data_IF_052518591054
#
_entry.id   IF_052518591054
#
_cell.length_a   1.000
_cell.length_b   1.000
_cell.length_c   1.000
_cell.angle_alpha   90.00
_cell.angle_beta   90.00
_cell.angle_gamma   90.00
#
_symmetry.space_group_name_H-M   'P 1'
#
loop_
_entity.id
_entity.type
_entity.pdbx_description
1 polymer ?
#
# COMPACT_ATOMS: atom_id res chain seq x y z
N UNK A 1 -5.30 -31.00 -30.11
CA UNK A 1 -4.39 -31.99 -29.66
C UNK A 1 -4.97 -31.78 -28.24
N UNK A 2 -4.91 -32.61 -27.15
CA UNK A 2 -4.87 -32.47 -25.94
C UNK A 2 -3.94 -31.88 -25.11
N UNK A 3 -4.17 -30.97 -24.67
CA UNK A 3 -2.91 -30.38 -23.53
C UNK A 3 -1.99 -31.35 -23.02
N UNK A 4 -2.77 -31.96 -22.15
CA UNK A 4 -1.34 -33.13 -21.61
C UNK A 4 -0.06 -33.83 -22.87
N UNK A 5 -0.66 -33.62 -23.86
CA UNK A 5 0.46 -34.31 -25.43
C UNK A 5 1.10 -33.00 -25.57
N UNK A 6 0.25 -31.42 -25.71
CA UNK A 6 1.42 -30.27 -25.82
C UNK A 6 2.24 -30.22 -24.82
N UNK A 7 1.82 -30.17 -23.50
CA UNK A 7 2.89 -30.35 -22.03
C UNK A 7 3.81 -31.42 -22.44
N UNK A 8 3.79 -32.74 -22.58
CA UNK A 8 4.84 -33.78 -22.90
C UNK A 8 5.84 -33.28 -23.82
N UNK A 9 4.95 -32.72 -25.38
CA UNK A 9 6.30 -32.31 -26.03
C UNK A 9 6.70 -31.25 -25.51
N UNK A 10 6.10 -30.11 -25.26
CA UNK A 10 6.87 -29.07 -25.01
C UNK A 10 8.04 -29.45 -23.55
N UNK A 11 7.98 -30.33 -22.67
CA UNK A 11 8.87 -30.33 -21.66
C UNK A 11 9.59 -31.49 -22.22
N UNK A 12 10.02 -32.35 -23.47
CA UNK A 12 11.21 -32.45 -23.91
C UNK A 12 11.55 -31.91 -24.27
N UNK A 13 10.87 -31.28 -25.15
CA UNK A 13 11.70 -29.76 -26.23
C UNK A 13 12.60 -29.08 -25.28
N UNK A 14 12.35 -28.84 -23.70
CA UNK A 14 13.21 -27.78 -23.30
C UNK A 14 14.10 -28.49 -22.50
N UNK A 15 14.55 -29.84 -22.35
CA UNK A 15 14.83 -30.62 -21.77
C UNK A 15 16.35 -31.03 -23.12
N UNK A 16 16.11 -31.35 -23.99
CA UNK A 16 17.02 -31.30 -25.22
C UNK A 16 17.40 -29.84 -25.12
N UNK A 17 16.82 -28.82 -25.13
CA UNK A 17 17.57 -27.66 -25.54
C UNK A 17 17.84 -27.03 -24.19
N UNK A 18 18.28 -27.89 -22.64
CA UNK A 18 18.38 -27.28 -21.72
C UNK A 18 17.93 -26.23 -21.30
N UNK A 19 17.00 -25.42 -21.38
CA UNK A 19 15.87 -24.19 -20.90
C UNK A 19 15.14 -24.80 -19.98
N UNK A 20 15.29 -23.79 -19.02
CA UNK A 20 15.14 -23.67 -17.33
C UNK A 20 14.54 -22.73 -17.06
N UNK A 21 13.08 -22.82 -16.18
CA UNK A 21 12.53 -22.09 -15.69
C UNK A 21 13.28 -21.55 -14.93
N UNK A 22 13.68 -19.73 -14.42
CA UNK A 22 13.86 -20.07 -13.40
C UNK A 22 13.19 -20.27 -11.73
N UNK A 23 14.22 -20.93 -10.94
CA UNK A 23 14.23 -21.76 -10.00
C UNK A 23 13.63 -21.02 -9.05
N UNK A 24 12.42 -21.60 -8.20
CA UNK A 24 11.16 -21.12 -7.72
C UNK A 24 11.69 -20.13 -5.92
N UNK A 25 13.32 -20.96 -5.85
CA UNK A 25 13.69 -19.93 -4.52
C UNK A 25 14.35 -18.77 -5.18
N UNK A 26 14.89 -18.55 -6.06
CA UNK A 26 15.42 -17.15 -6.35
C UNK A 26 14.41 -16.58 -6.96
N UNK A 27 13.10 -16.67 -7.61
CA UNK A 27 11.90 -15.85 -7.92
C UNK A 27 11.64 -15.57 -6.17
N UNK A 28 10.84 -16.18 -5.19
CA UNK A 28 10.47 -16.00 -4.16
C UNK A 28 11.28 -15.10 -3.10
N UNK A 29 13.08 -15.12 -3.49
CA UNK A 29 13.62 -14.87 -3.10
C UNK A 29 13.55 -12.54 -3.45
N UNK A 30 13.66 -12.82 -5.18
CA UNK A 30 13.40 -11.44 -4.89
C UNK A 30 11.99 -10.55 -4.90
N UNK A 31 10.46 -11.40 -4.60
CA UNK A 31 9.81 -10.63 -4.31
C UNK A 31 9.22 -10.40 -2.76
N UNK A 32 10.29 -11.40 -1.92
CA UNK A 32 10.60 -11.25 -0.76
C UNK A 32 11.91 -9.92 -0.18
N UNK A 33 12.33 -9.23 -0.76
CA UNK A 33 13.08 -8.07 -1.39
C UNK A 33 12.25 -7.18 -1.44
N UNK A 34 11.46 -7.17 -2.56
CA UNK A 34 10.24 -5.68 -2.45
C UNK A 34 9.76 -6.09 -1.35
N UNK A 35 8.95 -7.12 -0.87
CA UNK A 35 8.00 -6.94 0.19
C UNK A 35 8.70 -6.47 1.71
N UNK A 36 9.73 -6.99 1.70
CA UNK A 36 10.61 -5.98 3.05
C UNK A 36 11.46 -4.86 2.76
N UNK A 37 11.01 -4.14 1.89
CA UNK A 37 11.25 -2.39 1.26
C UNK A 37 12.95 -2.45 1.35
N UNK A 38 13.34 -3.41 0.90
CA UNK A 38 14.84 -3.42 1.08
C UNK A 38 15.03 -2.47 -0.34
N UNK A 39 15.45 -1.32 -0.58
CA UNK A 39 15.52 -0.66 -1.73
C UNK A 39 17.01 -0.88 -1.87
N UNK A 40 18.34 -1.25 -0.72
CA UNK A 40 19.77 -1.07 -1.15
C UNK A 40 19.44 -2.68 -1.95
N UNK A 41 19.05 -4.17 -1.79
CA UNK A 41 19.14 -5.31 -2.35
C UNK A 41 18.62 -5.12 -3.66
N UNK A 42 17.32 -4.46 -3.78
CA UNK A 42 16.41 -4.40 -5.19
C UNK A 42 17.66 -3.42 -6.07
N UNK A 43 18.47 -2.28 -5.71
CA UNK A 43 19.20 -1.88 -6.22
C UNK A 43 20.48 -2.55 -6.69
N UNK A 44 21.00 -3.57 -6.10
CA UNK A 44 21.80 -4.42 -6.66
C UNK A 44 21.17 -5.19 -7.29
N UNK A 45 19.98 -5.30 -7.80
CA UNK A 45 19.49 -6.08 -9.17
C UNK A 45 20.26 -5.65 -10.18
N UNK A 46 19.65 -4.30 -10.27
CA UNK A 46 19.36 -4.24 -11.78
C UNK A 46 20.69 -2.63 -12.31
N UNK A 47 21.73 -3.20 -11.60
CA UNK A 47 23.16 -2.87 -12.16
C UNK A 47 23.23 -3.04 -13.76
N UNK A 48 24.18 -2.35 -14.10
CA UNK A 48 23.84 -2.15 -16.06
C UNK A 48 24.81 -3.65 -16.09
N UNK A 49 25.39 -4.26 -15.71
CA UNK A 49 26.22 -5.41 -16.06
C UNK A 49 25.24 -6.90 -15.60
N UNK A 50 24.55 -6.24 -14.50
CA UNK A 50 22.99 -7.40 -14.17
C UNK A 50 21.56 -7.25 -15.48
N UNK A 51 21.89 -6.35 -15.80
CA UNK A 51 20.35 -6.25 -16.81
C UNK A 51 21.01 -6.69 -17.97
N UNK A 52 22.11 -6.39 -18.36
CA UNK A 52 23.11 -6.93 -19.65
C UNK A 52 22.65 -8.58 -19.82
N UNK A 53 23.25 -9.20 -18.71
CA UNK A 53 23.07 -10.45 -18.53
C UNK A 53 21.69 -11.03 -18.14
N UNK A 54 20.49 -10.51 -17.25
CA UNK A 54 19.45 -10.91 -17.75
C UNK A 54 18.26 -10.95 -18.94
N UNK A 55 18.82 -9.60 -19.91
CA UNK A 55 18.11 -9.95 -21.14
C UNK A 55 18.98 -11.05 -22.33
N UNK A 56 20.03 -11.58 -21.45
CA UNK A 56 20.52 -12.63 -22.49
C UNK A 56 19.53 -14.23 -21.91
N UNK A 57 19.41 -13.91 -20.77
CA UNK A 57 19.18 -15.26 -19.83
C UNK A 57 17.90 -15.75 -20.27
N UNK A 58 17.02 -17.17 -21.08
CA UNK A 58 16.08 -17.47 -20.92
C UNK A 58 14.88 -17.78 -20.01
N UNK A 59 15.55 -17.30 -18.87
CA UNK A 59 15.16 -18.06 -17.80
C UNK A 59 13.32 -17.87 -17.59
N UNK A 60 12.78 -16.52 -17.90
CA UNK A 60 11.42 -15.80 -17.46
C UNK A 60 10.93 -16.76 -18.60
N UNK A 61 10.89 -17.50 -19.07
CA UNK A 61 10.09 -18.08 -20.32
C UNK A 61 10.05 -17.43 -21.57
N UNK A 62 9.55 -18.21 -22.53
CA UNK A 62 8.88 -17.61 -23.85
C UNK A 62 7.41 -17.36 -23.95
N UNK A 63 6.85 -16.18 -23.68
CA UNK A 63 5.17 -16.25 -23.67
C UNK A 63 4.28 -16.10 -24.84
N UNK A 64 5.40 -15.73 -25.95
CA UNK A 64 5.06 -14.94 -27.32
C UNK A 64 6.31 -15.01 -28.26
N UNK A 65 6.53 -14.82 -29.50
CA UNK A 65 7.05 -15.28 -30.65
C UNK A 65 7.70 -13.93 -30.98
N UNK A 66 6.88 -12.58 -30.53
CA UNK A 66 7.10 -11.28 -30.73
C UNK A 66 7.75 -10.71 -29.14
N UNK A 67 9.48 -10.56 -29.80
CA UNK A 67 9.86 -10.48 -28.19
C UNK A 67 9.33 -9.09 -27.72
N UNK A 68 8.87 -7.64 -28.16
CA UNK A 68 8.38 -6.71 -27.42
C UNK A 68 6.73 -7.20 -26.70
N UNK A 69 6.27 -8.34 -27.28
CA UNK A 69 5.10 -8.74 -26.80
C UNK A 69 5.25 -9.50 -25.67
N UNK A 70 5.96 -10.01 -25.47
CA UNK A 70 6.76 -11.18 -24.60
C UNK A 70 7.25 -10.66 -23.40
N UNK A 71 7.14 -9.13 -23.88
CA UNK A 71 8.30 -8.54 -22.43
C UNK A 71 6.84 -7.76 -22.03
N UNK A 72 5.71 -7.45 -23.02
CA UNK A 72 4.62 -7.22 -21.98
C UNK A 72 3.88 -8.22 -21.03
N UNK A 73 4.08 -9.04 -21.64
CA UNK A 73 3.13 -10.25 -20.90
C UNK A 73 3.66 -10.87 -19.57
N UNK A 74 5.57 -10.72 -19.36
CA UNK A 74 6.09 -10.65 -18.15
C UNK A 74 6.17 -9.66 -17.30
N UNK A 75 6.24 -8.29 -17.94
CA UNK A 75 5.49 -7.21 -16.95
C UNK A 75 3.58 -7.30 -16.37
N UNK A 76 3.27 -7.41 -17.07
CA UNK A 76 2.08 -7.47 -16.06
C UNK A 76 1.22 -8.67 -15.62
N UNK A 77 2.31 -9.81 -15.74
CA UNK A 77 2.30 -11.24 -14.27
C UNK A 77 3.32 -10.29 -13.61
N UNK A 78 4.14 -9.83 -13.43
CA UNK A 78 4.86 -9.29 -12.06
C UNK A 78 3.97 -8.39 -11.65
N UNK A 79 3.56 -7.25 -12.05
CA UNK A 79 2.31 -6.30 -11.97
C UNK A 79 1.97 -7.07 -10.65
N UNK A 80 1.05 -7.63 -11.31
CA UNK A 80 0.08 -8.52 -10.71
C UNK A 80 0.26 -9.28 -9.35
N UNK A 81 1.53 -10.00 -9.31
CA UNK A 81 2.12 -10.73 -8.13
C UNK A 81 2.55 -9.80 -7.10
N UNK A 82 3.33 -8.78 -7.79
CA UNK A 82 3.61 -7.43 -6.30
C UNK A 82 2.72 -6.98 -6.12
N UNK A 83 1.28 -6.24 -6.60
CA UNK A 83 0.14 -6.09 -6.19
C UNK A 83 -0.55 -6.89 -4.97
N UNK A 84 -0.34 -8.56 -5.20
CA UNK A 84 -1.12 -9.22 -4.43
C UNK A 84 -0.08 -9.50 -2.93
N UNK A 85 0.94 -9.78 -3.58
CA UNK A 85 2.27 -9.90 -2.68
C UNK A 85 2.05 -8.75 -1.33
N UNK A 86 2.66 -7.45 -1.96
CA UNK A 86 2.84 -6.20 -1.08
C UNK A 86 0.98 -6.04 -0.22
N UNK A 87 -0.02 -6.24 -1.00
CA UNK A 87 -1.19 -6.51 -0.15
C UNK A 87 -1.62 -7.61 0.91
N UNK A 88 -0.96 -8.47 0.73
CA UNK A 88 -0.64 -9.61 2.27
C UNK A 88 -0.04 -9.02 2.50
N UNK A 89 0.90 -8.23 2.42
CA UNK A 89 2.21 -7.74 3.94
C UNK A 89 1.83 -6.26 4.07
N UNK A 90 0.45 -5.73 3.98
CA UNK A 90 0.17 -4.87 4.77
C UNK A 90 0.22 -3.28 3.81
N UNK A 91 0.35 -3.34 2.92
CA UNK A 91 0.33 -2.22 1.67
C UNK A 91 -1.46 -1.65 1.26
N UNK A 92 -2.04 -0.90 1.73
CA UNK A 92 -3.00 -0.35 0.98
C UNK A 92 -3.75 -0.87 -0.08
N UNK A 93 -5.09 -1.28 -0.37
CA UNK A 93 -5.54 -2.01 -1.66
C UNK A 93 -5.13 -1.52 -2.65
N UNK A 94 -6.14 -0.11 -2.30
CA UNK A 94 -6.65 0.61 -3.42
C UNK A 94 -5.28 1.16 -3.97
N UNK A 95 -4.14 1.66 -3.12
CA UNK A 95 -3.19 2.28 -3.10
C UNK A 95 -2.04 1.13 -4.20
N UNK A 96 -1.91 -0.18 -3.56
CA UNK A 96 -1.49 -1.49 -4.54
C UNK A 96 -2.26 -1.31 -5.64
N UNK A 97 -3.47 -1.36 -6.25
CA UNK A 97 -4.58 -1.65 -7.57
C UNK A 97 -3.70 -0.52 -8.17
N UNK A 98 -3.52 0.98 -7.64
CA UNK A 98 -3.81 1.95 -8.74
C UNK A 98 -2.24 2.16 -8.99
N UNK A 99 -1.09 1.73 -8.20
CA UNK A 99 0.03 1.31 -9.04
C UNK A 99 0.42 0.70 -9.88
N UNK A 100 -0.91 -0.70 -9.88
CA UNK A 100 -0.55 -1.61 -10.93
C UNK A 100 -1.31 -0.95 -12.23
N UNK A 101 -2.47 -0.27 -12.27
CA UNK A 101 -3.10 0.49 -13.64
C UNK A 101 -2.18 1.16 -13.98
N UNK A 102 -1.66 2.15 -13.13
CA UNK A 102 -0.47 3.11 -13.58
C UNK A 102 0.74 2.67 -14.76
N UNK A 103 1.46 1.42 -14.18
CA UNK A 103 2.45 1.23 -14.88
C UNK A 103 1.94 -0.03 -15.73
N UNK A 104 0.84 -0.72 -15.24
CA UNK A 104 0.34 -0.96 -17.34
C UNK A 104 0.32 -0.21 -18.02
N UNK A 105 -0.95 0.92 -17.63
CA UNK A 105 -1.19 1.82 -18.73
C UNK A 105 0.00 2.37 -19.49
N UNK A 106 1.23 2.73 -19.02
CA UNK A 106 2.74 3.44 -19.21
C UNK A 106 3.05 2.16 -20.02
N UNK A 107 3.04 0.91 -19.88
CA UNK A 107 3.64 0.03 -20.45
C UNK A 107 3.15 -0.37 -21.49
N UNK A 108 1.84 0.11 -21.90
CA UNK A 108 0.77 -0.35 -22.98
C UNK A 108 1.21 0.63 -23.97
N UNK A 109 1.80 1.86 -24.12
CA UNK A 109 2.53 2.94 -24.56
C UNK A 109 4.15 2.56 -25.03
N UNK A 110 4.32 1.67 -24.69
CA UNK A 110 5.90 1.48 -24.63
C UNK A 110 6.15 1.01 -26.36
N UNK A 111 6.89 1.39 -27.10
CA UNK A 111 7.14 0.96 -28.32
C UNK A 111 8.48 -0.02 -28.41
N UNK A 112 9.47 0.01 -27.42
CA UNK A 112 10.40 -0.56 -27.48
C UNK A 112 10.67 -1.84 -25.95
N UNK A 113 11.39 -2.59 -26.31
CA UNK A 113 11.99 -3.54 -25.18
C UNK A 113 12.82 -2.10 -23.84
N UNK A 114 13.99 -1.55 -24.17
CA UNK A 114 14.31 -0.65 -22.93
C UNK A 114 13.45 0.15 -22.38
N UNK A 115 12.32 0.76 -23.21
CA UNK A 115 11.39 1.27 -22.39
C UNK A 115 10.83 0.57 -21.32
N UNK A 116 10.49 -0.75 -22.00
CA UNK A 116 9.73 -1.35 -20.64
C UNK A 116 10.67 -1.45 -19.73
N UNK A 117 11.66 -2.16 -19.88
CA UNK A 117 13.00 -2.93 -19.39
C UNK A 117 12.73 -1.52 -17.62
N UNK A 118 13.10 -0.49 -18.69
CA UNK A 118 12.98 1.02 -17.32
C UNK A 118 11.85 0.98 -16.74
N UNK A 119 10.53 0.84 -17.45
CA UNK A 119 9.41 0.87 -16.16
C UNK A 119 9.40 0.09 -15.25
N UNK A 120 9.79 -1.10 -16.16
CA UNK A 120 10.06 -2.60 -14.79
C UNK A 120 10.65 -2.29 -13.66
N UNK A 121 11.95 -1.36 -13.52
CA UNK A 121 12.73 -1.00 -12.73
C UNK A 121 11.79 -0.22 -12.11
N UNK A 122 11.68 0.89 -12.89
CA UNK A 122 11.00 2.17 -12.38
C UNK A 122 9.72 1.33 -11.30
N UNK A 123 8.83 0.37 -11.42
CA UNK A 123 7.45 0.07 -10.85
C UNK A 123 8.15 -0.73 -9.74
N UNK A 124 9.03 -1.95 -9.75
CA UNK A 124 9.51 -2.42 -8.77
C UNK A 124 10.70 -1.90 -7.36
N UNK A 125 10.76 -0.57 -7.93
CA UNK A 125 11.55 0.13 -7.02
C UNK A 125 10.33 1.11 -6.30
N UNK A 126 9.22 1.18 -6.98
CA UNK A 126 8.04 1.81 -6.85
C UNK A 126 7.32 1.55 -5.41
N UNK A 127 7.13 0.24 -5.70
CA UNK A 127 6.11 -0.90 -4.85
C UNK A 127 7.49 -1.26 -3.68
N UNK A 128 8.79 -1.34 -3.66
CA UNK A 128 9.86 -1.11 -2.75
C UNK A 128 9.63 -0.03 -2.02
N UNK A 129 9.63 0.58 -2.87
CA UNK A 129 9.84 1.79 -1.82
C UNK A 129 8.26 2.46 -0.96
N UNK A 130 7.36 1.75 -1.38
CA UNK A 130 5.97 1.88 -0.32
C UNK A 130 5.31 0.97 0.52
N UNK A 131 6.38 -0.72 0.36
CA UNK A 131 7.00 -1.13 1.48
C UNK A 131 7.54 -0.56 2.42
N UNK A 132 8.67 0.00 1.67
CA UNK A 132 9.83 0.66 3.18
C UNK A 132 9.07 1.43 3.68
N UNK A 133 8.29 2.67 3.21
CA UNK A 133 7.52 3.53 3.77
C UNK A 133 6.43 2.77 4.61
N UNK A 134 5.66 1.95 4.37
CA UNK A 134 5.04 1.35 5.19
C UNK A 134 5.33 0.39 6.36
N UNK A 135 7.31 0.09 6.25
CA UNK A 135 7.71 -0.62 7.25
C UNK A 135 8.73 0.30 8.41
N UNK A 136 8.71 1.57 7.94
CA UNK A 136 9.25 3.02 8.57
C UNK A 136 7.62 3.39 9.44
N UNK A 137 6.38 3.16 9.02
CA UNK A 137 6.11 3.58 9.73
C UNK A 137 4.89 2.01 10.69
N UNK A 138 5.48 0.86 10.21
CA UNK A 138 5.22 -0.56 11.00
C UNK A 138 6.50 -1.00 11.91
N UNK A 139 7.20 0.82 12.77
CA UNK A 139 7.60 0.32 14.08
C UNK A 139 6.87 -0.67 14.98
N UNK A 140 5.40 -0.35 14.92
CA UNK A 140 4.06 -0.78 15.72
C UNK A 140 4.21 -2.38 15.62
N UNK A 141 3.94 -2.98 16.25
CA UNK A 141 4.02 -4.73 16.55
C UNK A 141 2.17 -4.82 15.51
N UNK A 142 2.05 -5.65 15.21
CA UNK A 142 0.62 -6.51 14.57
C UNK A 142 -0.42 -6.10 15.16
N UNK A 143 -0.60 -6.25 16.62
CA UNK A 143 -1.26 -5.87 17.96
C UNK A 143 -1.65 -4.38 17.69
N UNK A 144 -0.80 -3.64 17.59
CA UNK A 144 -1.42 -2.46 17.69
C UNK A 144 -1.37 -1.73 15.89
N UNK A 145 -0.59 -1.98 15.16
CA UNK A 145 -1.83 -1.96 13.88
C UNK A 145 -3.12 -2.39 13.56
N UNK A 146 -3.67 -3.50 14.16
CA UNK A 146 -4.85 -4.05 14.06
C UNK A 146 -5.88 -2.62 14.98
N UNK A 147 -5.00 -2.58 16.04
CA UNK A 147 -5.66 -0.94 16.22
C UNK A 147 -6.13 -0.11 16.19
N UNK A 148 -4.95 0.42 15.40
CA UNK A 148 -4.89 1.60 14.69
C UNK A 148 -5.88 1.94 13.41
N UNK A 149 -5.80 0.65 12.72
CA UNK A 149 -6.70 0.37 11.17
C UNK A 149 -8.30 -0.11 12.17
N UNK A 150 -8.38 -0.55 13.43
CA UNK A 150 -9.44 -0.36 13.57
C UNK A 150 -10.61 1.00 14.16
N UNK A 151 -9.51 1.66 14.85
CA UNK A 151 -9.75 3.49 15.26
C UNK A 151 -9.69 3.94 13.79
N UNK A 152 -9.27 3.91 12.38
CA UNK A 152 -9.70 4.80 11.30
C UNK A 152 -10.80 4.10 10.64
N UNK A 153 -11.22 2.63 11.02
CA UNK A 153 -12.50 2.37 10.68
C UNK A 153 -13.71 3.10 11.18
N UNK A 154 -13.44 2.92 12.10
CA UNK A 154 -15.01 3.39 13.15
C UNK A 154 -15.02 4.63 14.01
N UNK A 155 -14.33 5.52 13.08
CA UNK A 155 -13.97 6.77 14.10
C UNK A 155 -15.32 7.63 13.96
N UNK A 156 -16.65 7.19 13.26
CA UNK A 156 -17.16 7.65 13.65
C UNK A 156 -18.42 7.17 14.58
N UNK A 157 -17.50 6.06 15.52
CA UNK A 157 -18.25 5.87 16.79
C UNK A 157 -17.23 5.94 17.74
N UNK A 158 -18.22 5.50 19.33
CA UNK A 158 -17.45 6.03 20.34
C UNK A 158 -16.24 4.74 20.83
N UNK A 159 -15.54 4.63 20.36
CA UNK A 159 -14.63 3.72 20.40
C UNK A 159 -13.89 3.55 21.78
N UNK A 160 -14.10 2.90 22.41
CA UNK A 160 -12.88 2.99 24.41
C UNK A 160 -11.79 1.76 23.82
N UNK A 161 -11.01 2.30 24.83
CA UNK A 161 -9.67 1.14 24.91
C UNK A 161 -9.96 -0.11 25.56
N UNK A 162 -11.58 -0.25 26.28
CA UNK A 162 -11.73 -1.45 26.71
C UNK A 162 -12.32 -2.55 25.56
N UNK A 163 -12.84 -1.87 24.45
CA UNK A 163 -13.30 -2.70 23.27
C UNK A 163 -12.76 -3.24 22.34
N UNK A 164 -11.52 -2.11 22.28
CA UNK A 164 -10.15 -2.23 21.20
C UNK A 164 -9.41 -3.56 21.85
N UNK A 165 -9.10 -3.20 23.04
CA UNK A 165 -8.09 -4.34 24.08
C UNK A 165 -9.02 -6.15 23.50
N UNK A 166 -10.38 -5.94 23.80
CA UNK A 166 -11.31 -7.13 23.33
C UNK A 166 -11.71 -7.84 22.55
N UNK A 167 -11.54 -7.11 21.12
CA UNK A 167 -11.29 -7.25 20.10
C UNK A 167 -10.30 -7.47 19.86
N UNK A 168 -8.86 -7.04 20.16
CA UNK A 168 -7.52 -8.18 19.57
C UNK A 168 -7.30 -9.11 20.71
N UNK A 169 -8.64 -9.48 21.67
CA UNK A 169 -8.17 -10.50 22.45
C UNK A 169 -6.76 -9.61 23.79
N UNK A 170 -6.59 -8.81 23.92
CA UNK A 170 -5.48 -8.44 25.03
C UNK A 170 -6.11 -8.27 26.13
N UNK A 171 -5.58 -8.18 27.49
CA UNK A 171 -5.66 -7.74 28.08
C UNK A 171 -5.46 -6.07 28.47
N UNK A 172 -6.33 -5.07 28.89
CA UNK A 172 -6.10 -4.13 28.76
C UNK A 172 -5.06 -3.00 29.16
N UNK A 173 -4.25 -3.03 30.08
CA UNK A 173 -3.25 -2.72 30.61
C UNK A 173 -2.33 -3.33 29.49
N UNK A 174 -2.46 -4.72 29.32
CA UNK A 174 -0.80 -4.71 28.59
C UNK A 174 -1.28 -4.10 27.14
N UNK A 175 -2.30 -4.04 26.33
CA UNK A 175 -2.35 -3.54 25.55
C UNK A 175 -2.29 -1.68 25.14
N UNK A 176 -2.45 -1.21 26.73
CA UNK A 176 -2.65 0.09 26.35
C UNK A 176 -0.67 0.50 26.63
N UNK A 177 0.18 -0.54 27.28
CA UNK A 177 1.09 -0.36 27.34
C UNK A 177 2.25 -0.34 27.03
N UNK A 178 1.62 -1.76 25.58
CA UNK A 178 2.46 -1.79 24.38
C UNK A 178 2.11 -0.88 23.62
N UNK A 179 0.63 0.45 23.06
CA UNK A 179 0.22 0.79 22.24
C UNK A 179 1.25 2.30 22.43
N UNK A 180 1.24 2.47 23.88
CA UNK A 180 2.23 3.48 24.41
C UNK A 180 3.46 3.53 23.95
N UNK A 181 4.01 2.24 24.47
CA UNK A 181 5.63 2.06 24.16
C UNK A 181 5.67 2.31 22.36
N UNK A 182 5.29 2.02 21.80
CA UNK A 182 5.49 1.69 20.18
C UNK A 182 5.05 3.15 19.87
N UNK A 183 3.69 3.81 19.79
CA UNK A 183 2.98 4.97 19.45
C UNK A 183 3.86 6.26 20.08
N UNK A 184 4.22 6.41 21.14
CA UNK A 184 4.66 7.20 22.38
C UNK A 184 3.58 8.13 22.65
N UNK A 185 1.90 7.57 22.25
CA UNK A 185 0.69 8.14 22.81
C UNK A 185 -0.19 7.16 22.89
N UNK A 186 -0.86 7.72 24.86
CA UNK A 186 -1.86 6.98 24.60
C UNK A 186 -3.08 7.04 23.28
N UNK A 187 -3.81 5.64 23.62
CA UNK A 187 -4.96 5.05 22.98
C UNK A 187 -5.61 6.33 22.88
N UNK A 188 -6.63 6.82 23.65
CA UNK A 188 -7.13 7.87 23.72
C UNK A 188 -6.82 9.10 23.12
N UNK A 189 -5.42 9.48 23.38
CA UNK A 189 -4.87 10.33 22.64
C UNK A 189 -4.85 10.28 21.44
N UNK A 190 -4.30 9.35 20.95
CA UNK A 190 -4.71 8.47 19.16
C UNK A 190 -6.20 8.66 18.42
N UNK A 191 -7.23 8.24 18.99
CA UNK A 191 -8.45 8.19 19.33
C UNK A 191 -8.78 9.82 18.82
N UNK A 192 -8.57 10.65 19.64
CA UNK A 192 -8.66 12.10 19.71
C UNK A 192 -7.92 12.89 18.55
N UNK A 193 -6.75 12.13 18.05
CA UNK A 193 -5.82 12.68 17.39
C UNK A 193 -6.51 12.76 15.77
N UNK A 194 -7.05 11.08 15.59
CA UNK A 194 -7.87 10.51 13.99
C UNK A 194 -9.11 11.34 14.14
N UNK A 195 -9.65 11.56 14.89
CA UNK A 195 -10.63 11.95 14.56
C UNK A 195 -10.55 13.92 14.95
N UNK A 196 -9.67 14.29 15.62
CA UNK A 196 -9.33 16.06 14.34
C UNK A 196 -9.07 16.07 13.44
N UNK A 197 -8.57 15.27 13.25
CA UNK A 197 -7.39 15.22 11.88
C UNK A 197 -9.07 15.12 11.23
N UNK A 198 -9.78 14.00 11.12
CA UNK A 198 -10.99 14.01 10.06
C UNK A 198 -11.92 14.96 10.05
N UNK A 199 -11.92 15.31 11.41
CA UNK A 199 -12.49 17.08 11.40
C UNK A 199 -12.39 17.96 10.12
N UNK A 200 -11.03 18.19 10.43
CA UNK A 200 -10.19 19.02 9.61
C UNK A 200 -10.79 19.15 8.22
N UNK A 201 -10.71 18.09 7.81
CA UNK A 201 -11.17 17.49 6.81
C UNK A 201 -12.46 17.64 5.87
N UNK A 202 -13.11 17.95 7.27
CA UNK A 202 -14.72 18.04 7.13
C UNK A 202 -14.95 19.20 7.12
N UNK A 203 -14.42 20.37 7.55
CA UNK A 203 -14.33 21.82 7.83
C UNK A 203 -14.07 22.70 6.87
N UNK A 204 -12.64 21.66 6.00
CA UNK A 204 -12.32 22.64 4.60
C UNK A 204 -13.59 22.10 3.49
N UNK A 205 -13.65 20.78 3.31
CA UNK A 205 -13.94 20.73 1.60
C UNK A 205 -15.98 20.50 2.38
N UNK A 206 -16.66 20.49 3.95
CA UNK A 206 -17.93 20.76 3.49
C UNK A 206 -18.53 21.81 4.32
N UNK A 207 -19.88 21.75 3.96
CA UNK A 207 -20.68 22.95 5.26
C UNK A 207 -21.51 22.37 5.87
N UNK A 208 -21.10 21.10 6.55
CA UNK A 208 -21.46 20.07 7.60
C UNK A 208 -21.55 21.09 9.15
N UNK A 209 -23.00 21.30 9.86
CA UNK A 209 -23.07 22.01 11.10
C UNK A 209 -21.74 21.12 12.27
N UNK A 210 -21.25 22.25 13.21
CA UNK A 210 -20.46 21.71 13.98
C UNK A 210 -20.74 20.53 14.47
N UNK A 211 -22.34 20.64 14.95
CA UNK A 211 -23.03 19.65 15.73
C UNK A 211 -23.01 18.10 14.75
N UNK A 212 -23.36 18.58 13.81
CA UNK A 212 -23.36 16.78 12.98
C UNK A 212 -21.79 16.56 12.83
N UNK A 213 -21.36 17.58 12.61
CA UNK A 213 -19.62 17.05 12.90
C UNK A 213 -18.76 16.15 14.12
N UNK A 214 -19.43 16.92 15.19
CA UNK A 214 -19.04 15.68 16.45
C UNK A 214 -20.10 14.84 17.06
N UNK A 215 -21.08 14.85 16.08
CA UNK A 215 -21.64 13.75 16.28
C UNK A 215 -21.20 12.27 15.33
N UNK A 216 -21.34 12.67 13.81
CA UNK A 216 -20.55 12.35 13.15
C UNK A 216 -19.28 12.00 13.18
N UNK A 217 -18.72 12.33 14.19
CA UNK A 217 -17.09 11.70 14.94
C UNK A 217 -17.28 11.13 16.33
N UNK A 218 -18.80 10.64 16.21
CA UNK A 218 -18.65 10.20 17.81
C UNK A 218 -18.07 11.00 19.43
N UNK A 219 -18.56 12.17 19.19
CA UNK A 219 -17.80 12.89 20.03
C UNK A 219 -19.03 12.85 21.39
N UNK A 220 -18.78 13.09 22.36
CA UNK A 220 -19.84 12.93 23.63
C UNK A 220 -20.94 14.21 23.78
N UNK A 221 -20.59 15.62 22.82
CA UNK A 221 -21.41 16.99 22.39
C UNK A 221 -20.21 17.55 21.62
N UNK A 222 -20.99 18.52 20.98
CA UNK A 222 -20.22 19.57 20.34
C UNK A 222 -19.31 20.30 21.43
N UNK A 223 -19.72 20.85 22.46
CA UNK A 223 -18.49 21.43 23.07
C UNK A 223 -17.51 20.65 23.60
N UNK A 224 -17.61 19.12 23.40
CA UNK A 224 -16.46 18.51 23.85
C UNK A 224 -15.44 18.29 22.39
N UNK A 225 -16.33 18.50 21.69
CA UNK A 225 -15.49 18.23 20.41
C UNK A 225 -14.90 20.00 20.24
N UNK A 226 -15.10 20.69 20.21
CA UNK A 226 -14.95 22.19 19.78
C UNK A 226 -13.61 22.38 21.32
N UNK A 227 -13.63 21.92 22.40
CA UNK A 227 -12.52 21.76 23.20
C UNK A 227 -11.55 20.85 22.76
N UNK A 228 -11.63 19.79 22.54
CA UNK A 228 -10.53 19.06 22.01
C UNK A 228 -10.08 19.52 20.56
N UNK A 229 -10.91 19.73 19.54
CA UNK A 229 -10.27 20.62 18.22
C UNK A 229 -8.74 21.69 18.46
N UNK A 230 -9.79 22.53 19.80
CA UNK A 230 -8.77 23.99 20.11
C UNK A 230 -7.61 23.81 20.81
N UNK A 231 -7.73 22.43 21.57
CA UNK A 231 -6.46 22.18 22.19
C UNK A 231 -5.77 21.47 21.35
N UNK A 232 -5.86 20.53 20.10
CA UNK A 232 -4.77 19.89 19.07
C UNK A 232 -4.48 21.18 17.92
N UNK A 233 -5.59 22.21 18.05
CA UNK A 233 -5.15 22.58 16.46
C UNK A 233 -4.84 24.27 16.75
N UNK A 234 -4.93 24.74 18.04
CA UNK A 234 -4.78 25.91 18.33
C UNK A 234 -6.25 26.80 18.07
N UNK A 235 -6.85 26.58 16.95
CA UNK A 235 -7.99 27.27 16.46
C UNK A 235 -9.55 26.49 16.79
N UNK A 236 -10.61 27.77 17.35
CA UNK A 236 -11.87 27.08 17.15
C UNK A 236 -12.57 26.48 15.89
N UNK A 237 -13.39 25.44 15.81
CA UNK A 237 -13.90 25.03 14.47
C UNK A 237 -14.11 26.17 13.52
N UNK A 238 -15.01 27.18 13.70
CA UNK A 238 -15.59 28.24 13.36
C UNK A 238 -14.69 29.42 13.13
N UNK A 239 -13.35 29.39 13.45
CA UNK A 239 -12.20 30.54 13.34
C UNK A 239 -11.00 29.22 11.87
N UNK A 240 -11.11 27.99 12.06
CA UNK A 240 -10.56 27.52 10.98
C UNK A 240 -11.39 27.17 9.87
N UNK A 241 -12.75 27.05 10.02
CA UNK A 241 -13.44 27.27 8.59
C UNK A 241 -13.21 28.72 8.02
N UNK A 242 -13.32 29.76 8.81
CA UNK A 242 -13.31 31.05 8.14
C UNK A 242 -11.82 31.23 7.66
N UNK A 243 -11.01 30.73 7.60
CA UNK A 243 -9.78 30.81 7.31
C UNK A 243 -9.12 29.74 6.09
N UNK A 244 -9.93 28.26 6.14
CA UNK A 244 -9.21 27.15 5.61
C UNK A 244 -10.52 26.93 4.45
N UNK A 245 -11.56 26.95 4.39
CA UNK A 245 -12.90 26.60 3.68
C UNK A 245 -12.56 26.89 2.17
N UNK A 246 -12.82 25.55 1.49
CA UNK A 246 -12.65 25.52 0.27
C UNK A 246 -14.36 24.60 -0.22
N UNK A 247 -14.52 25.66 -1.14
CA UNK A 247 -15.94 24.91 -1.25
C UNK A 247 -15.79 24.30 -2.30
N UNK A 248 -16.53 23.25 -2.87
CA UNK A 248 -16.37 21.98 -3.82
C UNK A 248 -16.59 22.20 -5.25
N UNK A 249 -16.38 23.60 -5.92
CA UNK A 249 -16.40 23.92 -7.00
C UNK A 249 -14.93 23.66 -7.88
N UNK A 250 -14.34 22.74 -7.36
CA UNK A 250 -12.79 21.96 -8.07
C UNK A 250 -13.23 21.15 -8.77
N UNK A 251 -14.35 21.19 -9.76
CA UNK A 251 -14.79 19.77 -10.52
C UNK A 251 -13.10 19.37 -11.06
N UNK A 252 -13.07 18.35 -11.08
CA UNK A 252 -12.02 17.66 -12.04
C UNK A 252 -12.37 17.53 -13.10
N UNK A 253 -11.80 17.92 -14.07
CA UNK A 253 -12.36 18.40 -15.82
C UNK A 253 -12.40 16.47 -15.92
N UNK A 254 -13.64 16.56 -16.43
CA UNK A 254 -13.76 15.05 -17.30
C UNK A 254 -13.24 14.47 -18.13
#
# INVERSE_FOLDING_TARGET
MGIDKELQLSLFHQREEQRRHMEYQKEFGFYKMVVSGNIQEIKKLYTPERVEMASKDAENGVLSKDPLRNERYHFVILAALLTRLCVENGLDREKAYTLSDLYINKMDVCMDIPSILNLHREMVMEYTKQMANLHKENIYSIQVRKAMDYIYTHLNERVTVEELAGTLKLNRSYFSSLFHKETGKTVTAFIREAKIVAALNLLTFSEYDYSDIAEYLGFASQSHFIKCFREQTGYTPKQYRTQFYQPKDLRLPT
#
